data_IF_586781550359
#
_entry.id   IF_586781550359
#
_cell.length_a   1.000
_cell.length_b   1.000
_cell.length_c   1.000
_cell.angle_alpha   90.00
_cell.angle_beta   90.00
_cell.angle_gamma   90.00
#
_symmetry.space_group_name_H-M   'P 1'
#
loop_
_entity.id
_entity.type
_entity.pdbx_description
1 polymer ?
#
# COMPACT_ATOMS: atom_id res chain seq x y z
N UNK A 1 -51.68 27.05 -11.88
CA UNK A 1 -50.44 27.03 -11.34
C UNK A 1 -50.12 25.70 -10.24
N UNK A 2 -50.12 25.13 -10.18
CA UNK A 2 -50.12 24.17 -9.12
C UNK A 2 -48.57 23.97 -8.68
N UNK A 3 -48.57 24.71 -7.26
CA UNK A 3 -46.95 24.20 -6.65
C UNK A 3 -46.35 22.60 -6.64
N UNK A 4 -45.30 22.36 -7.72
CA UNK A 4 -44.34 21.13 -7.42
C UNK A 4 -44.26 20.81 -6.22
N UNK A 5 -44.20 19.92 -4.98
CA UNK A 5 -43.96 19.96 -3.88
C UNK A 5 -42.65 18.86 -4.21
N UNK A 6 -40.95 19.26 -4.41
CA UNK A 6 -39.88 18.58 -4.38
C UNK A 6 -40.16 17.39 -2.93
N UNK A 7 -40.69 16.58 -2.98
CA UNK A 7 -39.94 15.26 -1.22
C UNK A 7 -38.67 15.04 -1.69
N UNK A 8 -37.47 15.60 -0.92
CA UNK A 8 -36.52 15.23 -0.79
C UNK A 8 -36.71 14.18 0.11
N UNK A 9 -36.09 13.33 -0.75
CA UNK A 9 -35.93 12.10 0.09
C UNK A 9 -34.66 11.66 0.64
N UNK A 10 -35.15 11.67 2.12
CA UNK A 10 -33.85 11.47 3.04
C UNK A 10 -33.40 10.27 3.10
N UNK A 11 -32.00 10.30 2.11
CA UNK A 11 -31.15 8.68 2.37
C UNK A 11 -30.45 8.81 4.15
N UNK A 12 -31.24 7.52 4.30
CA UNK A 12 -31.07 7.01 5.53
C UNK A 12 -29.49 6.73 5.23
N UNK A 13 -28.82 6.89 6.13
CA UNK A 13 -27.17 6.37 6.05
C UNK A 13 -27.26 4.95 6.21
N UNK A 14 -26.71 4.52 5.28
CA UNK A 14 -26.73 2.85 5.98
C UNK A 14 -25.81 2.89 7.06
N UNK A 15 -26.42 1.86 7.97
CA UNK A 15 -26.24 1.41 9.06
C UNK A 15 -24.45 1.20 9.36
N UNK A 16 -23.43 1.74 10.67
CA UNK A 16 -21.74 1.22 10.56
C UNK A 16 -21.64 -0.23 10.61
N UNK A 17 -20.92 -0.75 9.80
CA UNK A 17 -20.24 -1.96 9.88
C UNK A 17 -20.36 -2.30 10.91
N UNK A 18 -20.85 -4.29 11.06
CA UNK A 18 -21.25 -4.82 11.95
C UNK A 18 -19.72 -4.86 12.79
N UNK A 19 -19.41 -5.38 14.51
CA UNK A 19 -18.51 -5.46 15.19
C UNK A 19 -18.30 -7.06 14.84
N UNK A 20 -16.58 -7.35 14.47
CA UNK A 20 -16.09 -8.84 14.22
C UNK A 20 -15.71 -9.19 15.49
N UNK A 21 -15.41 -10.59 15.99
CA UNK A 21 -14.70 -10.90 16.81
C UNK A 21 -13.52 -11.02 16.69
N UNK A 22 -11.90 -10.72 17.09
CA UNK A 22 -11.13 -10.93 16.94
C UNK A 22 -10.62 -12.21 17.18
N UNK A 23 -9.47 -12.88 16.66
CA UNK A 23 -9.17 -14.47 16.54
C UNK A 23 -8.55 -14.45 18.02
N UNK A 24 -8.61 -15.66 18.37
CA UNK A 24 -7.78 -16.27 19.52
C UNK A 24 -6.05 -15.94 19.02
N UNK A 25 -5.53 -15.15 19.91
CA UNK A 25 -3.77 -14.44 19.31
C UNK A 25 -3.90 -13.02 19.19
N UNK A 26 -5.14 -12.56 18.26
CA UNK A 26 -5.30 -11.13 17.51
C UNK A 26 -5.54 -10.45 19.48
N UNK A 27 -4.62 -10.16 19.97
CA UNK A 27 -4.59 -9.42 21.28
C UNK A 27 -4.23 -7.87 21.18
N UNK A 28 -4.12 -6.97 20.10
CA UNK A 28 -3.48 -5.94 19.73
C UNK A 28 -4.89 -5.65 19.21
N UNK A 29 -6.15 -5.95 18.48
CA UNK A 29 -6.89 -6.04 17.84
C UNK A 29 -8.05 -5.94 18.57
N UNK A 30 -9.17 -4.74 18.56
CA UNK A 30 -10.33 -4.78 19.55
C UNK A 30 -11.59 -3.87 18.31
N UNK A 31 -12.85 -4.62 18.36
CA UNK A 31 -13.91 -3.65 17.33
C UNK A 31 -13.26 -4.16 15.78
N UNK A 32 -13.07 -5.28 15.48
CA UNK A 32 -12.72 -5.24 13.96
C UNK A 32 -14.01 -5.16 13.77
N UNK A 33 -13.89 -3.82 12.30
CA UNK A 33 -15.01 -4.34 11.42
C UNK A 33 -14.66 -4.23 10.18
N UNK A 34 -15.66 -4.95 8.98
CA UNK A 34 -14.96 -4.87 7.64
C UNK A 34 -15.38 -3.95 6.87
N UNK A 35 -15.00 -2.48 6.11
CA UNK A 35 -15.20 -1.63 5.65
C UNK A 35 -15.34 -2.18 3.92
N UNK A 36 -14.91 -3.22 2.91
CA UNK A 36 -15.17 -3.04 1.97
C UNK A 36 -15.91 -4.61 1.71
N UNK A 37 -16.88 -4.78 0.92
CA UNK A 37 -17.51 -6.15 0.31
C UNK A 37 -17.16 -6.55 -1.11
N UNK A 38 -16.64 -7.73 -1.34
CA UNK A 38 -16.78 -8.29 -2.71
C UNK A 38 -15.49 -7.33 -3.64
N UNK A 39 -14.84 -7.97 -4.89
CA UNK A 39 -14.12 -7.47 -5.41
C UNK A 39 -12.54 -7.87 -4.79
N UNK A 40 -11.17 -7.41 -5.31
CA UNK A 40 -10.02 -7.11 -4.30
C UNK A 40 -10.01 -5.86 -4.19
N UNK A 41 -9.83 -5.85 -2.75
CA UNK A 41 -9.44 -4.46 -2.53
C UNK A 41 -8.11 -4.46 -1.70
N UNK A 42 -7.29 -3.55 -1.89
CA UNK A 42 -5.68 -3.34 -0.98
C UNK A 42 -5.26 -2.14 -0.97
N UNK A 43 -4.23 -1.95 -0.49
CA UNK A 43 -3.24 -1.01 0.00
C UNK A 43 -4.33 0.37 -0.03
N UNK A 44 -5.21 0.26 2.05
CA UNK A 44 -5.90 1.13 2.41
C UNK A 44 -4.91 2.37 3.13
N UNK A 45 -4.74 3.33 2.98
CA UNK A 45 -4.13 4.25 3.74
C UNK A 45 -5.02 5.32 4.66
N UNK A 46 -4.73 5.60 5.31
CA UNK A 46 -5.35 7.14 6.11
C UNK A 46 -5.07 8.53 5.53
N UNK A 47 -6.13 9.15 5.43
CA UNK A 47 -6.27 10.35 5.42
C UNK A 47 -5.29 11.33 6.65
N UNK A 48 -5.04 12.25 6.64
CA UNK A 48 -4.43 12.94 7.70
C UNK A 48 -5.34 12.98 9.02
N UNK A 49 -6.12 13.74 8.65
CA UNK A 49 -7.23 13.67 9.43
C UNK A 49 -7.68 12.47 9.93
N UNK A 50 -7.99 11.03 9.39
CA UNK A 50 -7.76 9.73 10.21
C UNK A 50 -9.57 9.54 10.09
N UNK A 51 -10.22 10.25 8.95
CA UNK A 51 -11.37 10.38 8.28
C UNK A 51 -11.82 9.16 7.53
N UNK A 52 -11.03 9.54 6.50
CA UNK A 52 -10.93 9.27 5.15
C UNK A 52 -9.92 7.61 5.07
N UNK A 53 -10.22 7.06 4.24
CA UNK A 53 -9.02 5.58 3.44
C UNK A 53 -9.14 5.70 2.15
N UNK A 54 -7.95 6.10 1.60
CA UNK A 54 -7.91 5.66 0.27
C UNK A 54 -7.44 4.09 -0.15
N UNK A 55 -8.15 3.52 -0.91
CA UNK A 55 -7.52 2.13 -1.29
C UNK A 55 -7.58 1.91 -2.84
N UNK A 56 -6.91 1.27 -3.43
CA UNK A 56 -7.09 0.37 -4.94
C UNK A 56 -8.35 -0.84 -4.69
N UNK A 57 -9.21 -0.80 -5.61
CA UNK A 57 -10.27 -1.88 -6.05
C UNK A 57 -10.28 -2.34 -7.57
N UNK A 58 -10.42 -3.55 -7.81
CA UNK A 58 -10.59 -4.31 -8.89
C UNK A 58 -12.00 -4.68 -8.84
N UNK A 59 -13.20 -4.11 -9.41
CA UNK A 59 -14.52 -4.95 -9.02
C UNK A 59 -14.83 -6.27 -9.67
N UNK A 60 -13.41 -6.55 -11.06
CA UNK A 60 -14.27 -7.91 -11.48
C UNK A 60 -12.86 -8.02 -11.83
N UNK A 61 -12.46 -9.57 -12.16
CA UNK A 61 -11.59 -10.18 -12.45
C UNK A 61 -11.23 -9.87 -14.20
N UNK A 62 -11.47 -9.28 -14.48
CA UNK A 62 -11.25 -8.33 -16.36
C UNK A 62 -11.08 -6.81 -16.00
N UNK A 63 -11.35 -6.46 -14.76
CA UNK A 63 -11.32 -5.11 -14.35
C UNK A 63 -9.74 -4.23 -14.39
N UNK A 64 -9.73 -2.94 -14.21
CA UNK A 64 -8.37 -2.56 -13.63
C UNK A 64 -8.80 -2.24 -12.65
N UNK A 65 -7.95 -2.19 -11.47
CA UNK A 65 -7.77 -1.55 -10.00
C UNK A 65 -7.99 -0.09 -10.34
N UNK A 66 -9.10 0.32 -9.54
CA UNK A 66 -8.39 2.03 -9.30
C UNK A 66 -8.80 2.19 -7.85
N UNK A 67 -8.71 3.52 -7.99
CA UNK A 67 -8.46 4.29 -6.86
C UNK A 67 -9.85 4.39 -6.31
N UNK A 68 -10.23 4.29 -4.81
CA UNK A 68 -10.95 5.00 -4.21
C UNK A 68 -10.79 5.28 -2.86
N UNK A 69 -12.49 6.39 -2.40
CA UNK A 69 -12.33 6.61 -0.73
C UNK A 69 -13.42 6.37 -0.28
N UNK A 70 -13.36 6.12 0.97
CA UNK A 70 -13.94 5.46 1.67
C UNK A 70 -13.93 6.29 3.46
N UNK A 71 -15.33 6.68 4.08
CA UNK A 71 -14.61 7.28 4.99
C UNK A 71 -14.68 6.16 6.25
N UNK A 72 -13.67 6.10 7.35
CA UNK A 72 -13.58 5.44 8.23
C UNK A 72 -14.25 4.58 9.15
N UNK A 73 -15.56 5.23 8.67
CA UNK A 73 -16.87 4.33 9.24
C UNK A 73 -17.28 3.34 8.39
N UNK A 74 -17.15 3.55 7.45
CA UNK A 74 -17.54 2.53 6.27
C UNK A 74 -18.78 3.35 5.33
N UNK A 75 -18.58 4.66 5.52
CA UNK A 75 -19.94 5.16 4.55
C UNK A 75 -18.66 5.79 3.44
N UNK A 76 -20.33 6.17 2.18
CA UNK A 76 -19.83 7.28 1.18
C UNK A 76 -18.27 7.09 0.29
N UNK A 77 -18.48 5.54 0.36
CA UNK A 77 -17.25 5.45 -1.01
C UNK A 77 -17.47 5.32 -2.37
N UNK A 78 -16.45 6.29 -3.24
CA UNK A 78 -16.83 6.43 -3.93
C UNK A 78 -15.42 6.79 -4.73
N UNK A 79 -15.21 6.39 -6.22
CA UNK A 79 -13.89 6.33 -7.15
C UNK A 79 -13.43 7.37 -7.13
N UNK A 80 -12.17 7.72 -7.07
CA UNK A 80 -11.33 9.22 -7.54
C UNK A 80 -10.35 9.23 -8.71
N UNK A 81 -10.23 7.70 -8.95
CA UNK A 81 -9.25 7.83 -10.42
C UNK A 81 -9.98 8.32 -11.66
N UNK A 82 -9.16 8.25 -12.30
CA UNK A 82 -10.10 8.57 -13.94
C UNK A 82 -10.76 7.39 -14.38
N UNK A 83 -10.43 6.35 -13.82
CA UNK A 83 -10.94 4.83 -14.60
C UNK A 83 -10.64 4.62 -16.23
N UNK A 84 -9.58 5.48 -16.49
CA UNK A 84 -8.35 4.69 -17.30
C UNK A 84 -7.04 4.34 -16.81
N UNK A 85 -6.85 3.52 -17.69
CA UNK A 85 -5.76 2.51 -17.43
C UNK A 85 -5.80 1.83 -16.02
N UNK A 86 -4.66 1.35 -15.20
CA UNK A 86 -4.89 0.46 -14.30
C UNK A 86 -4.13 1.53 -12.84
N UNK A 87 -4.67 1.61 -12.19
CA UNK A 87 -3.83 2.59 -10.69
C UNK A 87 -2.96 1.88 -9.75
N UNK A 88 -2.47 1.99 -8.99
CA UNK A 88 -1.75 1.55 -7.70
C UNK A 88 -1.42 2.23 -6.89
N UNK A 89 -1.46 2.21 -5.59
CA UNK A 89 -0.84 3.02 -4.32
C UNK A 89 -1.20 4.27 -3.80
N UNK A 90 -2.44 4.38 -3.89
CA UNK A 90 -3.04 6.28 -3.57
C UNK A 90 -2.90 6.53 -2.17
N UNK A 91 -2.45 8.24 -2.45
CA UNK A 91 -2.17 8.19 -0.76
C UNK A 91 -2.75 9.88 -0.54
N UNK A 92 -3.25 10.15 0.59
CA UNK A 92 -3.72 11.74 0.42
C UNK A 92 -2.13 12.69 0.72
N UNK A 93 -2.61 14.13 0.75
CA UNK A 93 -1.88 15.17 0.84
C UNK A 93 -2.70 16.39 0.99
N UNK A 94 -1.95 17.71 1.02
CA UNK A 94 -2.37 18.79 1.23
C UNK A 94 -3.83 19.15 2.51
N UNK A 95 -3.46 18.55 3.38
CA UNK A 95 -4.36 18.06 4.38
C UNK A 95 -5.86 17.55 4.25
N UNK A 96 -5.62 16.54 3.74
CA UNK A 96 -7.09 15.38 2.92
C UNK A 96 -7.52 16.13 1.94
N UNK A 97 -7.15 17.35 1.11
CA UNK A 97 -7.83 18.19 0.00
C UNK A 97 -7.30 17.09 -1.29
N UNK A 98 -6.44 16.61 -1.35
CA UNK A 98 -5.55 16.31 -2.54
C UNK A 98 -4.85 14.89 -1.94
N UNK A 99 -5.10 14.27 -3.22
CA UNK A 99 -4.74 12.62 -3.50
C UNK A 99 -3.39 12.36 -4.61
N UNK A 100 -2.53 11.66 -4.28
CA UNK A 100 -1.56 11.24 -5.74
C UNK A 100 -1.89 9.33 -5.55
N UNK A 101 -1.98 9.13 -6.67
CA UNK A 101 -1.67 7.60 -7.10
C UNK A 101 -0.81 7.52 -8.26
N UNK A 102 -0.19 5.82 -8.30
CA UNK A 102 0.67 5.75 -9.85
C UNK A 102 -0.81 5.17 -11.10
N UNK A 103 -0.22 5.68 -11.91
CA UNK A 103 -1.58 5.43 -13.31
C UNK A 103 -0.57 5.16 -14.32
N UNK A 104 -1.19 4.05 -14.92
CA UNK A 104 -0.71 4.00 -16.70
C UNK A 104 -2.00 4.39 -18.00
N UNK A 105 -2.26 5.78 -17.50
CA UNK A 105 -3.03 6.41 -17.74
C UNK A 105 -2.85 6.83 -19.69
N UNK A 106 -1.38 7.36 -19.13
CA UNK A 106 -0.76 7.98 -20.05
C UNK A 106 -0.20 6.96 -21.44
N UNK A 107 -0.43 5.31 -21.10
CA UNK A 107 -0.27 4.59 -21.99
C UNK A 107 -1.03 4.04 -22.73
N UNK A 108 -2.69 4.10 -22.25
CA UNK A 108 -3.71 4.31 -23.01
C UNK A 108 -5.07 4.04 -21.82
N UNK A 109 -6.32 4.21 -22.05
CA UNK A 109 -7.85 3.70 -21.60
C UNK A 109 -7.62 2.62 -21.05
N UNK A 110 -7.13 1.62 -21.42
CA UNK A 110 -7.81 -0.25 -21.71
C UNK A 110 -6.37 -0.73 -20.32
N UNK A 111 -6.73 -1.38 -19.59
CA UNK A 111 -5.94 -1.96 -18.82
C UNK A 111 -4.66 -2.73 -19.72
N UNK A 112 -3.63 -2.93 -19.05
CA UNK A 112 -2.48 -3.39 -19.27
C UNK A 112 -2.81 -5.15 -18.92
N UNK A 113 -1.85 -5.50 -19.98
CA UNK A 113 -2.32 -7.42 -20.14
C UNK A 113 -1.46 -7.58 -17.97
N UNK A 114 -2.24 -8.53 -17.96
CA UNK A 114 -1.64 -9.59 -16.65
C UNK A 114 -0.22 -9.96 -17.20
N UNK A 115 0.99 -10.42 -15.97
CA UNK A 115 1.67 -10.82 -16.44
C UNK A 115 1.76 -12.75 -17.10
N UNK A 116 2.59 -13.49 -17.54
CA UNK A 116 2.70 -14.49 -17.99
C UNK A 116 2.93 -15.48 -16.32
N UNK A 117 2.39 -15.84 -16.05
CA UNK A 117 2.46 -16.59 -14.57
C UNK A 117 3.31 -18.05 -14.88
N UNK A 118 3.45 -18.29 -16.40
CA UNK A 118 4.75 -19.76 -16.17
C UNK A 118 5.67 -19.93 -15.80
N UNK A 119 6.52 -18.40 -15.40
CA UNK A 119 7.23 -18.07 -14.98
C UNK A 119 7.78 -18.28 -13.34
N UNK A 120 6.14 -18.68 -12.68
CA UNK A 120 5.97 -18.72 -11.22
C UNK A 120 4.91 -16.91 -10.62
N UNK A 121 4.99 -16.45 -9.84
CA UNK A 121 4.33 -15.54 -8.96
C UNK A 121 5.48 -14.50 -9.28
N UNK A 122 4.88 -13.81 -10.10
CA UNK A 122 6.05 -12.44 -10.27
C UNK A 122 5.12 -11.16 -10.31
N UNK A 123 5.45 -10.40 -9.83
CA UNK A 123 4.54 -8.76 -10.22
C UNK A 123 5.35 -8.09 -11.40
N UNK A 124 4.36 -7.63 -12.03
CA UNK A 124 4.68 -6.68 -13.61
C UNK A 124 5.07 -5.26 -13.02
N UNK A 125 6.07 -4.76 -13.68
CA UNK A 125 6.02 -3.51 -13.58
C UNK A 125 5.90 -2.99 -14.59
N UNK A 126 4.41 -2.55 -14.63
CA UNK A 126 3.99 -1.65 -15.57
C UNK A 126 4.25 0.06 -15.87
N UNK A 127 4.30 0.78 -16.96
CA UNK A 127 4.71 1.56 -16.92
C UNK A 127 3.41 2.71 -16.58
N UNK A 128 3.66 2.83 -14.99
CA UNK A 128 3.68 3.95 -14.24
C UNK A 128 3.96 4.96 -14.10
N UNK A 129 3.33 6.22 -13.95
CA UNK A 129 3.64 7.13 -13.34
C UNK A 129 2.85 7.79 -12.59
N UNK A 130 3.14 8.54 -11.43
CA UNK A 130 2.71 9.28 -9.94
C UNK A 130 1.95 10.21 -10.87
N UNK A 131 0.55 10.67 -10.49
CA UNK A 131 -0.46 11.86 -10.53
C UNK A 131 -1.35 11.98 -9.38
N UNK A 132 -1.34 13.35 -9.60
CA UNK A 132 -2.11 13.96 -8.42
C UNK A 132 -3.37 14.87 -8.84
N UNK A 133 -4.75 14.07 -8.26
CA UNK A 133 -5.88 15.15 -8.31
C UNK A 133 -6.21 15.79 -6.74
N UNK A 134 -7.52 16.61 -6.95
CA UNK A 134 -7.97 16.86 -5.53
C UNK A 134 -9.16 15.62 -4.87
N UNK A 135 -9.28 15.73 -3.65
CA UNK A 135 -9.99 14.38 -3.39
C UNK A 135 -11.34 13.97 -3.34
N UNK A 136 -11.66 14.46 -4.70
CA UNK A 136 -12.80 14.13 -5.84
C UNK A 136 -12.93 14.05 -7.33
N UNK A 137 -11.52 13.87 -7.69
CA UNK A 137 -10.79 12.88 -8.40
C UNK A 137 -10.60 14.05 -9.81
N UNK A 138 -10.99 15.30 -9.55
CA UNK A 138 -10.59 16.56 -10.26
C UNK A 138 -9.48 16.70 -10.39
N UNK A 139 -9.33 18.33 -10.83
CA UNK A 139 -7.53 18.92 -11.47
C UNK A 139 -6.47 17.88 -11.28
N UNK A 140 -6.45 16.99 -12.21
CA UNK A 140 -5.76 15.89 -12.52
C UNK A 140 -4.25 16.57 -12.93
N UNK A 141 -3.53 16.06 -12.51
CA UNK A 141 -1.66 16.80 -12.75
C UNK A 141 -1.18 14.90 -13.14
N UNK A 142 -0.21 15.11 -14.04
CA UNK A 142 1.18 13.97 -13.92
C UNK A 142 2.37 14.75 -13.05
N UNK A 143 2.70 14.31 -11.70
CA UNK A 143 3.52 14.51 -11.17
C UNK A 143 4.91 14.09 -11.96
N UNK A 144 4.95 12.93 -11.73
CA UNK A 144 6.35 12.36 -12.24
C UNK A 144 6.06 11.48 -14.00
N UNK A 145 7.49 11.53 -14.78
CA UNK A 145 6.91 11.55 -16.50
C UNK A 145 8.61 10.56 -16.61
N UNK A 146 8.45 8.97 -16.29
CA UNK A 146 9.37 8.11 -16.13
C UNK A 146 9.19 7.36 -17.75
N UNK A 147 10.16 6.81 -18.72
CA UNK A 147 9.91 5.47 -19.45
C UNK A 147 9.39 4.47 -18.96
N UNK A 148 9.43 4.60 -17.59
CA UNK A 148 9.05 2.85 -16.86
C UNK A 148 8.39 3.19 -15.70
N UNK A 149 8.03 2.47 -14.67
CA UNK A 149 7.53 2.11 -13.61
C UNK A 149 8.11 3.36 -12.66
N UNK A 150 6.71 3.94 -12.31
CA UNK A 150 7.42 5.01 -10.78
C UNK A 150 5.74 4.87 -10.35
N UNK A 151 6.01 4.25 -8.93
CA UNK A 151 5.13 3.98 -8.32
C UNK A 151 5.30 3.67 -6.69
N UNK A 152 4.21 3.28 -5.85
CA UNK A 152 4.54 3.04 -4.52
C UNK A 152 5.27 4.40 -3.34
N UNK A 153 4.24 5.77 -4.13
CA UNK A 153 4.42 6.86 -3.66
C UNK A 153 3.80 7.14 -2.43
N UNK A 154 4.25 7.63 -0.76
CA UNK A 154 3.97 8.22 -0.21
C UNK A 154 4.33 9.11 0.51
N UNK A 155 4.04 9.89 1.32
CA UNK A 155 4.15 11.43 1.69
C UNK A 155 4.76 11.79 3.16
N UNK A 156 6.36 12.55 3.12
CA UNK A 156 6.46 13.01 4.51
C UNK A 156 5.70 13.31 5.96
N UNK A 157 5.89 13.17 6.99
CA UNK A 157 4.79 13.67 7.76
C UNK A 157 4.58 14.87 7.84
N UNK A 158 5.33 15.99 7.22
CA UNK A 158 5.12 17.31 6.83
C UNK A 158 4.30 18.19 5.91
N UNK A 159 4.58 17.17 4.60
CA UNK A 159 3.56 17.08 3.90
C UNK A 159 4.55 17.67 2.43
N UNK A 160 5.77 18.01 2.62
CA UNK A 160 6.74 18.43 1.33
C UNK A 160 7.10 17.77 0.62
N UNK A 161 7.31 16.43 0.59
CA UNK A 161 7.84 15.34 0.19
C UNK A 161 7.70 14.17 0.20
N UNK A 162 7.59 13.49 -1.24
CA UNK A 162 7.43 12.03 -1.48
C UNK A 162 8.81 11.66 -2.56
N UNK A 163 7.94 10.06 -1.60
CA UNK A 163 9.04 9.04 -1.31
C UNK A 163 8.34 8.17 -2.25
N UNK A 164 9.11 7.50 -3.30
CA UNK A 164 8.58 6.37 -4.15
C UNK A 164 9.55 5.67 -4.94
N UNK A 165 8.95 4.55 -5.03
CA UNK A 165 9.68 3.37 -6.04
C UNK A 165 9.88 4.07 -7.27
N UNK A 166 11.21 3.79 -8.22
CA UNK A 166 11.11 4.16 -9.43
C UNK A 166 12.32 3.26 -10.06
N UNK A 167 12.30 3.05 -11.51
CA UNK A 167 12.96 1.82 -12.46
C UNK A 167 13.36 2.64 -13.43
N UNK A 168 13.40 4.36 -13.42
CA UNK A 168 14.00 5.16 -14.50
C UNK A 168 15.59 4.89 -14.85
N UNK A 169 16.43 4.85 -13.58
CA UNK A 169 17.72 4.72 -14.08
C UNK A 169 18.51 3.23 -14.14
N UNK A 170 17.19 1.99 -14.22
CA UNK A 170 17.50 0.78 -14.60
C UNK A 170 17.09 -0.13 -13.67
N UNK A 171 17.15 -0.22 -12.58
CA UNK A 171 17.31 -1.23 -11.36
C UNK A 171 15.94 -0.14 -10.64
N UNK A 172 15.20 -1.21 -9.97
CA UNK A 172 13.98 -0.71 -8.77
C UNK A 172 14.72 0.34 -7.42
N UNK A 173 14.53 1.29 -7.70
CA UNK A 173 15.18 1.88 -6.58
C UNK A 173 14.41 3.14 -5.66
N UNK A 174 14.67 3.71 -4.61
CA UNK A 174 14.14 4.79 -3.73
C UNK A 174 14.92 6.13 -4.29
N UNK A 175 13.16 6.73 -4.34
CA UNK A 175 13.47 8.20 -4.71
C UNK A 175 12.52 8.94 -4.26
N UNK A 176 13.21 10.53 -4.03
CA UNK A 176 12.23 11.44 -3.30
C UNK A 176 12.03 12.36 -4.26
N UNK A 177 11.37 13.15 -4.20
CA UNK A 177 10.36 14.28 -5.08
C UNK A 177 10.05 14.98 -3.99
N UNK A 178 9.99 16.92 -4.18
CA UNK A 178 9.20 17.59 -3.88
C UNK A 178 7.78 17.21 -3.99
N UNK A 179 6.51 17.67 -3.17
CA UNK A 179 5.04 17.31 -3.38
C UNK A 179 4.52 18.17 -4.68
N UNK A 180 5.61 18.88 -5.37
CA UNK A 180 4.75 19.75 -6.87
C UNK A 180 5.89 18.64 -7.92
N UNK A 181 6.47 17.90 -7.58
CA UNK A 181 6.90 16.41 -8.45
C UNK A 181 8.83 17.11 -8.97
N UNK A 182 9.11 18.80 -8.20
CA UNK A 182 10.31 18.87 -8.37
C UNK A 182 11.77 18.43 -7.75
N UNK A 183 12.61 18.78 -7.66
CA UNK A 183 13.56 18.42 -7.15
C UNK A 183 14.22 16.68 -6.83
N UNK A 184 13.71 16.10 -7.88
CA UNK A 184 13.84 14.52 -7.86
C UNK A 184 15.48 13.81 -6.92
N UNK A 185 15.58 13.00 -6.35
CA UNK A 185 16.64 12.28 -5.62
C UNK A 185 16.49 11.01 -5.47
N UNK A 186 17.24 9.92 -6.51
CA UNK A 186 17.71 8.25 -6.07
C UNK A 186 18.73 8.50 -4.67
N UNK A 187 17.90 7.86 -3.62
CA UNK A 187 18.53 7.18 -2.38
C UNK A 187 19.28 6.24 -2.69
N UNK A 188 18.78 5.27 -3.40
CA UNK A 188 19.14 3.67 -2.89
C UNK A 188 19.96 3.32 -4.30
N UNK A 189 20.78 2.36 -4.28
CA UNK A 189 21.98 1.96 -5.74
C UNK A 189 21.99 0.66 -5.71
N UNK A 190 21.60 -0.40 -4.47
CA UNK A 190 22.52 -1.39 -4.38
C UNK A 190 21.63 -2.46 -5.90
N UNK A 191 22.60 -3.07 -6.28
CA UNK A 191 21.42 -4.30 -7.54
C UNK A 191 20.64 -4.49 -6.79
N UNK A 192 18.93 -4.94 -7.15
CA UNK A 192 18.06 -5.60 -6.45
C UNK A 192 16.89 -4.73 -6.72
N UNK A 193 15.69 -5.29 -5.61
CA UNK A 193 14.91 -4.47 -5.70
C UNK A 193 14.65 -3.64 -4.29
N UNK A 194 14.62 -2.20 -4.51
CA UNK A 194 14.12 -1.80 -3.69
C UNK A 194 12.94 -0.94 -3.21
N UNK A 195 11.54 -0.87 -2.83
CA UNK A 195 10.52 -0.34 -2.96
C UNK A 195 9.19 -0.46 -1.50
N UNK A 196 8.27 0.16 -2.08
CA UNK A 196 7.30 0.06 -0.89
C UNK A 196 7.98 1.46 0.61
N UNK A 197 8.63 2.37 0.06
CA UNK A 197 9.11 3.42 0.95
C UNK A 197 7.96 4.17 1.78
N UNK A 198 8.22 4.29 3.47
CA UNK A 198 7.26 4.82 4.22
C UNK A 198 8.27 5.72 5.11
N UNK A 199 7.96 6.99 5.11
CA UNK A 199 8.47 8.05 6.07
C UNK A 199 8.08 7.39 7.19
N UNK A 200 8.79 7.68 8.45
CA UNK A 200 8.43 7.50 9.86
C UNK A 200 8.09 8.76 10.58
N UNK A 201 7.74 8.57 11.50
CA UNK A 201 6.18 9.58 11.97
C UNK A 201 6.62 10.92 12.21
N UNK A 202 8.71 10.81 12.45
CA UNK A 202 9.23 12.04 12.40
C UNK A 202 9.89 12.50 11.35
N UNK A 203 10.14 11.99 10.24
CA UNK A 203 10.18 12.21 8.76
C UNK A 203 11.02 12.03 9.06
N UNK A 204 12.20 11.49 10.02
CA UNK A 204 13.71 11.35 9.63
C UNK A 204 14.02 10.23 9.22
N UNK A 205 13.99 8.73 9.10
CA UNK A 205 13.79 7.93 8.89
C UNK A 205 12.68 7.14 7.42
N UNK A 206 13.33 6.25 6.86
CA UNK A 206 12.51 5.72 5.91
C UNK A 206 12.69 4.08 6.10
N UNK A 207 11.25 3.39 6.15
CA UNK A 207 11.11 2.09 6.36
C UNK A 207 10.94 1.53 4.52
N UNK A 208 11.35 0.44 4.29
CA UNK A 208 11.09 0.26 2.75
C UNK A 208 11.44 -1.68 2.79
N UNK A 209 10.92 -2.84 1.62
CA UNK A 209 11.24 -3.69 1.33
C UNK A 209 12.09 -4.26 0.55
N UNK A 210 13.27 -4.88 0.55
CA UNK A 210 14.27 -4.60 -0.38
C UNK A 210 14.72 -5.90 -0.67
N UNK A 211 15.39 -6.77 -1.57
CA UNK A 211 16.37 -7.88 -1.91
C UNK A 211 17.14 -7.38 -2.61
N UNK A 212 18.26 -7.57 -2.20
CA UNK A 212 19.31 -8.17 -3.23
C UNK A 212 20.01 -9.14 -3.70
N UNK A 213 20.29 -9.44 -4.96
CA UNK A 213 21.07 -11.22 -5.02
C UNK A 213 22.34 -10.90 -4.49
N UNK A 214 22.46 -12.13 -4.09
CA UNK A 214 23.39 -12.48 -3.51
C UNK A 214 24.67 -13.39 -3.97
N UNK A 215 24.27 -13.83 -5.34
CA UNK A 215 24.75 -14.80 -5.96
C UNK A 215 25.04 -14.21 -7.94
N UNK A 216 25.32 -14.96 -8.73
CA UNK A 216 25.34 -14.52 -10.11
C UNK A 216 24.58 -15.24 -10.50
N UNK A 217 23.80 -16.25 -10.28
CA UNK A 217 22.63 -16.61 -10.38
C UNK A 217 21.44 -15.78 -10.07
N UNK A 218 21.44 -15.05 -8.77
CA UNK A 218 20.31 -14.51 -8.07
C UNK A 218 20.10 -13.22 -9.24
N UNK A 219 21.40 -12.80 -9.40
CA UNK A 219 21.40 -11.29 -10.50
C UNK A 219 21.03 -11.77 -11.89
N UNK A 220 21.58 -12.79 -12.25
CA UNK A 220 20.93 -13.28 -13.50
C UNK A 220 19.84 -13.41 -13.79
N UNK A 221 18.68 -14.06 -12.76
CA UNK A 221 17.45 -14.48 -12.65
C UNK A 221 16.55 -12.93 -12.40
N UNK A 222 16.93 -12.19 -11.48
CA UNK A 222 16.34 -10.70 -11.49
C UNK A 222 16.63 -9.96 -13.03
N UNK A 223 17.95 -9.76 -13.38
CA UNK A 223 18.18 -8.80 -14.97
C UNK A 223 16.96 -9.21 -15.84
N UNK A 224 17.09 -10.99 -15.73
CA UNK A 224 16.32 -11.32 -16.55
C UNK A 224 14.90 -10.96 -16.71
N UNK A 225 14.19 -11.05 -15.68
CA UNK A 225 13.06 -10.64 -15.24
C UNK A 225 12.47 -9.29 -15.17
N UNK A 226 13.60 -8.43 -14.53
CA UNK A 226 13.68 -6.97 -14.83
C UNK A 226 13.68 -6.32 -16.64
N UNK A 227 14.45 -7.13 -17.42
CA UNK A 227 14.05 -6.46 -18.79
C UNK A 227 13.24 -7.14 -19.36
N UNK A 228 12.32 -7.48 -18.97
CA UNK A 228 10.73 -8.30 -19.20
C UNK A 228 9.95 -7.41 -18.35
N UNK A 229 10.56 -6.15 -17.76
CA UNK A 229 9.52 -5.64 -16.79
C UNK A 229 8.60 -6.43 -15.20
N UNK A 230 9.44 -7.20 -14.98
CA UNK A 230 8.84 -8.42 -14.08
C UNK A 230 9.85 -8.47 -12.58
N UNK A 231 9.18 -8.14 -11.75
CA UNK A 231 10.17 -8.94 -10.36
C UNK A 231 9.16 -10.28 -9.65
N UNK A 232 10.11 -10.77 -9.01
CA UNK A 232 10.03 -11.86 -8.27
C UNK A 232 9.88 -11.50 -6.67
N UNK A 233 8.67 -11.37 -6.42
CA UNK A 233 8.89 -10.71 -4.43
C UNK A 233 8.72 -11.94 -3.79
N UNK A 234 9.36 -13.03 -4.26
CA UNK A 234 9.16 -14.14 -3.44
C UNK A 234 10.46 -14.20 -1.70
N UNK A 235 11.44 -13.23 -2.18
CA UNK A 235 12.44 -13.22 -1.34
C UNK A 235 12.76 -11.37 -0.50
N UNK A 236 11.76 -10.99 0.07
CA UNK A 236 11.71 -9.60 0.56
C UNK A 236 12.17 -9.79 2.13
N UNK A 237 13.35 -8.30 2.27
CA UNK A 237 13.18 -8.34 3.84
C UNK A 237 13.07 -6.66 4.08
N UNK A 238 12.96 -6.41 5.43
CA UNK A 238 12.35 -5.09 5.29
C UNK A 238 13.70 -4.50 6.20
N UNK A 239 14.58 -2.64 5.79
CA UNK A 239 14.93 -2.72 5.39
C UNK A 239 14.34 -1.17 6.10
N UNK A 240 15.44 -0.14 6.94
CA UNK A 240 15.51 1.25 6.84
C UNK A 240 16.70 1.93 6.59
N UNK A 241 16.43 3.07 6.24
CA UNK A 241 17.61 3.95 6.38
C UNK A 241 16.87 5.49 7.03
N UNK A 242 18.33 6.55 6.90
CA UNK A 242 18.09 7.80 6.83
C UNK A 242 16.75 8.56 6.02
N UNK A 243 16.11 9.60 6.02
CA UNK A 243 15.21 10.23 4.89
C UNK A 243 16.64 10.48 4.20
N UNK A 244 17.63 11.10 4.20
CA UNK A 244 18.45 11.06 2.76
C UNK A 244 19.18 10.19 2.34
N UNK A 245 18.84 8.95 2.59
CA UNK A 245 19.28 7.76 1.81
C UNK A 245 20.42 7.53 2.61
N UNK A 246 21.10 8.01 3.51
CA UNK A 246 22.17 7.54 4.57
C UNK A 246 22.18 6.39 5.55
N UNK A 247 22.80 5.26 6.14
CA UNK A 247 22.50 4.42 7.07
C UNK A 247 21.20 3.31 6.60
N UNK A 248 21.74 3.01 5.32
CA UNK A 248 20.74 1.73 5.08
C UNK A 248 21.17 0.74 6.02
N UNK A 249 19.89 0.01 6.20
CA UNK A 249 20.24 -1.46 7.26
C UNK A 249 19.16 -2.46 7.01
N UNK A 250 18.93 -3.43 6.92
CA UNK A 250 18.44 -4.76 7.32
C UNK A 250 17.59 -4.49 8.67
N UNK A 251 16.60 -4.63 8.74
CA UNK A 251 15.64 -5.45 10.04
C UNK A 251 15.27 -6.63 10.39
N UNK A 252 14.65 -6.96 9.30
CA UNK A 252 14.60 -8.65 9.06
C UNK A 252 15.46 -9.52 8.47
N UNK A 253 15.17 -10.61 8.84
CA UNK A 253 16.07 -11.47 8.04
C UNK A 253 15.30 -12.76 8.71
N UNK A 254 13.69 -12.97 7.73
CA UNK A 254 13.42 -14.18 8.71
C UNK A 254 12.93 -15.01 6.95
N UNK A 255 13.27 -14.87 5.80
CA UNK A 255 13.06 -15.67 4.83
C UNK A 255 11.44 -15.04 4.18
N UNK A 256 11.18 -15.83 3.27
CA UNK A 256 9.91 -15.82 2.44
C UNK A 256 9.99 -14.17 1.82
N UNK A 257 8.91 -13.63 1.92
CA UNK A 257 8.22 -12.68 1.72
C UNK A 257 7.66 -11.52 2.40
N UNK A 258 8.57 -10.82 2.89
CA UNK A 258 8.13 -9.47 3.92
C UNK A 258 7.94 -8.26 3.51
N UNK A 259 6.72 -7.49 3.30
CA UNK A 259 6.53 -6.51 2.51
C UNK A 259 5.38 -5.42 3.58
N UNK A 260 4.87 -4.44 2.75
CA UNK A 260 4.30 -3.75 2.97
C UNK A 260 4.96 -2.77 4.65
N UNK A 261 5.84 -2.39 4.58
CA UNK A 261 6.23 -2.33 6.25
C UNK A 261 5.75 -1.24 6.39
N UNK A 262 4.96 -0.65 7.60
CA UNK A 262 4.83 0.89 8.18
C UNK A 262 5.41 0.49 9.94
N UNK A 263 5.77 2.49 9.95
CA UNK A 263 6.21 2.84 11.44
C UNK A 263 4.87 2.86 12.66
N UNK A 264 5.21 1.91 13.94
CA UNK A 264 4.43 1.93 14.67
C UNK A 264 4.35 3.00 15.51
N UNK A 265 3.26 3.67 15.84
CA UNK A 265 3.37 5.41 16.12
C UNK A 265 5.01 5.56 17.35
N UNK A 266 4.67 4.57 17.89
CA UNK A 266 6.38 4.57 19.12
C UNK A 266 7.28 4.72 18.45
N UNK A 267 7.65 4.95 17.13
CA UNK A 267 8.49 5.13 16.28
C UNK A 267 9.87 3.96 16.80
N UNK A 268 9.70 3.14 17.26
CA UNK A 268 10.15 2.36 18.42
C UNK A 268 10.52 0.74 17.05
N UNK A 269 8.92 0.69 16.45
CA UNK A 269 8.64 -0.69 16.01
C UNK A 269 8.39 -0.71 14.69
N UNK A 270 8.12 -2.01 13.50
CA UNK A 270 7.95 -1.78 12.86
C UNK A 270 6.54 -2.79 11.93
N UNK A 271 5.33 -2.48 12.04
CA UNK A 271 4.47 -3.02 11.20
C UNK A 271 4.64 -3.72 9.78
N UNK A 272 4.51 -5.15 9.75
CA UNK A 272 4.66 -5.15 8.32
C UNK A 272 3.70 -6.85 8.32
N UNK A 273 3.70 -6.85 6.79
CA UNK A 273 3.22 -8.44 6.01
C UNK A 273 3.84 -9.61 5.72
N UNK A 274 4.20 -10.76 6.23
CA UNK A 274 5.07 -11.73 6.46
C UNK A 274 4.05 -13.19 6.23
N UNK A 275 4.76 -13.97 5.44
CA UNK A 275 4.60 -15.29 4.88
C UNK A 275 5.87 -16.54 5.79
N UNK A 276 6.65 -15.79 6.35
CA UNK A 276 8.09 -16.19 6.80
C UNK A 276 8.04 -17.94 7.72
N UNK A 277 6.42 -17.83 8.24
CA UNK A 277 6.35 -19.51 8.75
C UNK A 277 6.32 -20.45 7.55
N UNK A 278 5.75 -19.89 6.74
CA UNK A 278 5.68 -20.91 5.19
C UNK A 278 5.35 -19.91 4.24
N UNK A 279 6.85 -20.02 3.65
CA UNK A 279 7.15 -19.32 2.44
C UNK A 279 6.81 -19.49 1.21
N UNK A 280 6.19 -20.70 0.85
CA UNK A 280 5.09 -21.22 -0.15
C UNK A 280 3.73 -21.20 -0.13
N UNK A 281 3.53 -20.49 1.24
CA UNK A 281 2.07 -20.46 1.27
C UNK A 281 1.90 -18.91 0.93
N UNK A 282 0.54 -18.58 0.19
CA UNK A 282 -0.15 -17.35 0.18
C UNK A 282 -1.06 -17.04 1.72
N UNK A 283 -0.44 -17.52 2.57
CA UNK A 283 -1.26 -16.50 3.83
C UNK A 283 0.00 -16.14 4.17
N UNK A 284 -0.81 -14.77 4.64
CA UNK A 284 -0.09 -13.57 5.09
C UNK A 284 -0.18 -12.84 6.68
N UNK A 285 0.49 -12.94 7.28
CA UNK A 285 -0.21 -12.05 8.65
C UNK A 285 0.75 -10.68 9.12
N UNK A 286 0.48 -10.14 9.65
CA UNK A 286 0.99 -9.05 10.05
C UNK A 286 1.46 -9.08 11.68
N UNK A 287 2.95 -8.81 11.37
CA UNK A 287 4.49 -8.90 12.73
C UNK A 287 4.63 -7.17 12.99
N UNK A 288 5.04 -7.35 14.08
CA UNK A 288 5.92 -6.24 14.91
C UNK A 288 7.33 -6.42 14.82
N UNK A 289 8.31 -6.41 14.88
CA UNK A 289 9.77 -6.04 15.15
C UNK A 289 10.06 -4.39 15.85
N UNK A 290 10.99 -5.18 16.73
CA UNK A 290 12.18 -3.47 16.62
C UNK A 290 12.87 -3.47 15.65
N UNK A 291 13.11 -1.85 15.60
CA UNK A 291 14.18 -1.29 14.78
C UNK A 291 15.32 -2.10 14.79
N UNK A 292 15.95 -2.86 15.65
CA UNK A 292 17.31 -3.88 15.49
C UNK A 292 16.56 -4.90 15.26
N UNK A 293 15.19 -5.35 14.90
CA UNK A 293 15.49 -6.65 14.73
C UNK A 293 15.03 -7.49 15.48
N UNK A 294 15.08 -7.37 16.74
CA UNK A 294 14.42 -7.92 17.76
C UNK A 294 12.90 -8.11 17.95
N UNK A 295 12.53 -8.62 18.92
CA UNK A 295 10.76 -8.95 19.65
C UNK A 295 9.65 -8.74 18.68
N UNK A 296 10.49 -9.92 17.25
CA UNK A 296 9.35 -10.41 16.30
C UNK A 296 7.90 -10.59 17.26
N UNK A 297 7.04 -10.53 17.16
CA UNK A 297 5.81 -10.54 17.55
C UNK A 297 4.59 -10.58 16.47
N UNK A 298 3.91 -11.80 16.62
CA UNK A 298 2.32 -11.68 15.48
C UNK A 298 1.36 -10.86 15.94
N UNK A 299 0.72 -10.64 14.96
CA UNK A 299 -0.57 -9.33 15.43
C UNK A 299 -2.00 -10.46 14.93
N UNK A 300 -1.87 -10.52 13.32
CA UNK A 300 -3.10 -11.27 13.35
C UNK A 300 -2.35 -12.95 12.76
N UNK A 301 -3.35 -13.64 13.21
CA UNK A 301 -3.52 -15.11 13.06
C UNK A 301 -4.49 -15.83 12.51
N UNK A 302 -5.40 -15.03 11.29
CA UNK A 302 -6.42 -15.70 10.66
C UNK A 302 -5.69 -17.04 9.46
N UNK A 303 -6.45 -17.63 8.76
CA UNK A 303 -5.51 -18.68 8.40
C UNK A 303 -5.41 -18.42 6.68
N UNK A 304 -6.08 -16.87 6.53
CA UNK A 304 -6.00 -16.20 5.30
C UNK A 304 -4.79 -15.21 5.38
N UNK A 305 -5.25 -14.36 3.76
CA UNK A 305 -4.05 -13.01 3.56
C UNK A 305 -4.29 -11.93 4.26
N UNK A 306 -3.26 -11.46 5.12
CA UNK A 306 -3.69 -10.38 6.12
C UNK A 306 -2.33 -9.20 5.01
N UNK A 307 -2.66 -7.91 4.73
CA UNK A 307 -1.51 -7.31 4.31
C UNK A 307 -1.88 -5.77 4.49
N UNK A 308 -0.91 -4.82 4.63
CA UNK A 308 -0.94 -4.05 3.83
C UNK A 308 -1.57 -2.89 5.16
N UNK A 309 -0.77 -2.87 6.26
CA UNK A 309 -1.62 -2.28 7.14
C UNK A 309 -0.81 -0.51 7.15
N UNK A 310 -1.91 0.05 8.10
CA UNK A 310 -1.46 1.55 8.32
C UNK A 310 -1.91 2.17 9.43
N UNK A 311 -1.46 2.47 10.70
CA UNK A 311 -1.83 3.19 11.70
C UNK A 311 -2.57 4.32 11.30
N UNK A 312 -3.89 4.66 11.81
CA UNK A 312 -4.18 5.83 11.87
C UNK A 312 -3.44 6.80 12.47
N UNK A 313 -3.86 8.29 12.12
CA UNK A 313 -2.55 9.33 12.47
C UNK A 313 -2.52 9.53 14.13
N UNK A 314 -3.69 9.10 15.00
CA UNK A 314 -3.65 9.17 15.97
C UNK A 314 -3.16 7.95 17.33
N UNK A 315 -2.43 7.05 15.97
CA UNK A 315 -2.11 5.68 16.78
C UNK A 315 -2.98 4.68 17.15
N UNK A 316 -4.25 5.07 17.21
CA UNK A 316 -5.64 4.65 18.10
C UNK A 316 -6.42 3.42 17.18
N UNK A 317 -5.94 3.48 15.68
CA UNK A 317 -6.76 2.53 15.13
C UNK A 317 -5.65 1.77 13.86
N UNK A 318 -5.74 0.75 13.60
CA UNK A 318 -4.98 -0.01 12.02
C UNK A 318 -6.15 -0.56 11.39
N UNK A 319 -5.82 0.14 10.06
CA UNK A 319 -6.49 -0.49 8.69
C UNK A 319 -5.41 -1.56 8.16
N UNK A 320 -6.05 -2.45 7.46
CA UNK A 320 -5.22 -3.52 6.66
C UNK A 320 -6.12 -3.69 5.67
N UNK A 321 -5.93 -5.11 5.01
CA UNK A 321 -6.16 -6.04 3.78
C UNK A 321 -6.54 -7.31 4.31
N UNK A 322 -8.04 -8.08 3.78
CA UNK A 322 -7.95 -9.58 4.79
C UNK A 322 -8.38 -9.76 3.43
N UNK A 323 -8.37 -11.28 3.12
CA UNK A 323 -9.44 -12.13 2.62
C UNK A 323 -10.34 -12.93 3.46
N UNK A 324 -10.08 -12.50 5.30
CA UNK A 324 -10.96 -13.36 6.00
C UNK A 324 -12.60 -12.60 5.84
N UNK A 325 -13.72 -13.88 5.67
CA UNK A 325 -14.60 -13.54 6.09
C UNK A 325 -15.26 -13.49 4.17
N UNK A 326 -14.18 -13.59 3.49
CA UNK A 326 -14.42 -13.57 1.60
C UNK A 326 -15.11 -14.23 1.69
N UNK A 327 -16.41 -14.06 0.62
CA UNK A 327 -17.35 -15.50 -0.17
C UNK A 327 -16.97 -15.75 -1.16
N UNK A 328 -15.64 -15.36 -1.88
CA UNK A 328 -15.43 -15.85 -2.67
C UNK A 328 -13.59 -15.87 -3.04
N UNK A 329 -13.28 -17.26 -3.99
CA UNK A 329 -12.12 -16.78 -4.03
C UNK A 329 -11.22 -15.62 -4.46
N UNK A 330 -10.65 -15.62 -3.70
CA UNK A 330 -9.64 -14.29 -4.55
C UNK A 330 -10.33 -13.00 -4.18
N UNK A 331 -11.28 -13.13 -3.28
CA UNK A 331 -11.72 -11.75 -2.58
C UNK A 331 -11.30 -10.76 -1.60
N UNK A 332 -10.78 -9.97 -1.18
CA UNK A 332 -9.93 -9.03 -0.30
C UNK A 332 -10.57 -8.42 -0.02
N UNK A 333 -10.62 -7.65 1.25
CA UNK A 333 -11.54 -6.46 2.05
C UNK A 333 -10.25 -5.41 2.32
N UNK A 334 -10.96 -4.62 2.88
CA UNK A 334 -10.34 -3.80 3.97
C UNK A 334 -10.92 -3.84 4.96
N UNK A 335 -10.55 -4.03 6.57
CA UNK A 335 -11.01 -3.76 7.55
C UNK A 335 -10.12 -3.18 8.38
N UNK A 336 -10.94 -2.66 9.73
CA UNK A 336 -10.20 -1.73 10.40
C UNK A 336 -10.49 -2.08 11.96
N UNK A 337 -9.79 -1.86 12.85
CA UNK A 337 -9.99 -2.06 13.96
C UNK A 337 -9.60 -1.10 14.63
N UNK A 338 -9.62 -0.94 16.76
CA UNK A 338 -9.00 -0.22 17.32
C UNK A 338 -7.60 -1.14 17.63
N UNK A 339 -6.80 -0.20 18.05
CA UNK A 339 -5.42 -0.80 18.46
C UNK A 339 -5.15 -0.81 20.39
N UNK A 340 -5.31 -2.00 20.30
CA UNK A 340 -4.30 -2.07 22.08
C UNK A 340 -3.22 -2.59 22.23
N UNK A 341 -2.36 -1.72 23.09
CA UNK A 341 -0.95 -1.82 23.22
C UNK A 341 -0.93 -3.23 24.36
N UNK A 342 0.02 -3.76 24.20
CA UNK A 342 0.19 -4.50 25.22
C UNK A 342 1.09 -4.28 26.92
N UNK A 343 0.88 -4.46 27.87
CA UNK A 343 1.06 -4.01 28.88
C UNK A 343 2.63 -4.67 28.98
#
# INVERSE_FOLDING_TARGET
MLPILFLAALQTAAPPPAVLPADSGETHLRNIRQLTFGGQNAEAYFSRSGRQIIFQRQESDSGCDAQFVINADGTGMHRVSSGRGRTTCGYFFGGDRRIFYASTEHTGAACPPRPDFSLGYVWALYDYDIYSADSSGADFRRLSASPRYDAEATLSPDGRMIVFTSLRDGDLEIYTMHADGSNLRRLTRALGYDGGPFFSPDGKQIVYRAWHPQTARDSSDYSTLLAQNLVRPTRMEIWIMNADGSNQRQVTNLGGANFAPFFHPDQRRILFASNHKNPRSRNFDLYLVNLDGSGLEQVTTDTDFDAFPMFSPDGRQLVWASNRHGKVAGETNIFIADWVERP
#
